data_IF_961644720178
#
_entry.id   IF_961644720178
#
_cell.length_a   1.000
_cell.length_b   1.000
_cell.length_c   1.000
_cell.angle_alpha   90.00
_cell.angle_beta   90.00
_cell.angle_gamma   90.00
#
_symmetry.space_group_name_H-M   'P 1'
#
loop_
_entity.id
_entity.type
_entity.pdbx_description
1 polymer ?
#
# COMPACT_ATOMS: atom_id res chain seq x y z
N UNK A 1 -50.80 53.56 49.53
CA UNK A 1 -49.51 53.45 48.49
C UNK A 1 -48.62 52.07 48.76
N UNK A 2 -48.69 51.11 47.90
CA UNK A 2 -48.14 50.36 47.66
C UNK A 2 -47.04 50.34 46.56
N UNK A 3 -45.60 50.21 47.54
CA UNK A 3 -44.47 50.51 45.99
C UNK A 3 -44.18 49.00 45.66
N UNK A 4 -44.39 49.05 44.19
CA UNK A 4 -44.19 47.53 43.96
C UNK A 4 -42.45 47.77 43.44
N UNK A 5 -41.90 46.54 44.01
CA UNK A 5 -40.00 46.08 44.17
C UNK A 5 -40.26 45.44 42.51
N UNK A 6 -39.83 46.06 41.50
CA UNK A 6 -39.30 45.62 40.78
C UNK A 6 -37.88 44.36 40.29
N UNK A 7 -37.51 43.22 40.84
CA UNK A 7 -36.51 42.64 40.67
C UNK A 7 -36.10 42.19 39.53
N UNK A 8 -35.01 42.86 38.44
CA UNK A 8 -34.48 42.31 37.59
C UNK A 8 -33.54 41.43 37.86
N UNK A 9 -34.12 39.96 37.22
CA UNK A 9 -33.11 38.88 37.16
C UNK A 9 -32.43 38.99 35.63
N UNK A 10 -30.73 39.29 35.93
CA UNK A 10 -29.92 39.21 35.02
C UNK A 10 -29.61 37.72 34.42
N UNK A 11 -30.14 37.23 33.46
CA UNK A 11 -29.55 36.07 32.95
C UNK A 11 -28.17 36.15 32.55
N UNK A 12 -27.33 35.82 32.95
CA UNK A 12 -25.61 35.23 32.42
C UNK A 12 -26.25 34.20 31.44
N UNK A 13 -25.72 34.28 30.34
CA UNK A 13 -25.64 33.03 29.16
C UNK A 13 -24.37 33.21 29.86
N UNK A 14 -24.00 32.14 30.22
CA UNK A 14 -22.65 30.96 30.43
C UNK A 14 -22.58 30.62 29.10
N UNK A 15 -22.33 31.35 28.07
CA UNK A 15 -21.62 30.63 26.80
C UNK A 15 -20.46 29.76 27.20
N UNK A 16 -20.71 28.55 27.49
CA UNK A 16 -19.47 27.77 27.63
C UNK A 16 -19.10 27.08 25.93
N UNK A 17 -17.85 28.24 25.54
CA UNK A 17 -17.13 27.32 24.31
C UNK A 17 -16.65 26.13 24.87
N UNK A 18 -17.39 25.04 24.14
CA UNK A 18 -16.86 23.64 24.25
C UNK A 18 -15.23 24.22 23.73
N UNK A 19 -14.04 24.12 24.66
CA UNK A 19 -12.74 24.49 24.25
C UNK A 19 -13.25 22.71 23.32
N UNK A 20 -12.53 22.79 22.24
CA UNK A 20 -12.20 21.71 21.41
C UNK A 20 -11.57 21.54 21.18
N UNK A 21 -11.04 20.05 21.91
CA UNK A 21 -9.79 19.13 22.87
C UNK A 21 -9.08 18.88 21.55
N UNK A 22 -7.37 20.15 21.73
CA UNK A 22 -6.46 19.84 20.96
C UNK A 22 -6.36 18.11 20.30
N UNK A 23 -6.59 17.55 19.23
CA UNK A 23 -6.77 16.91 18.41
C UNK A 23 -4.89 16.65 18.14
N UNK A 24 -4.16 15.45 18.60
CA UNK A 24 -4.44 14.15 19.37
C UNK A 24 -4.16 14.93 20.49
N UNK A 25 -5.18 13.68 21.43
CA UNK A 25 -4.90 14.10 23.06
C UNK A 25 -4.13 12.84 23.47
N UNK A 26 -4.56 11.40 22.83
CA UNK A 26 -4.84 10.59 23.40
C UNK A 26 -3.88 9.35 22.11
N UNK A 27 -3.34 8.18 22.47
CA UNK A 27 -2.61 7.49 21.17
C UNK A 27 -3.26 7.12 20.00
N UNK A 28 -2.85 7.38 18.82
CA UNK A 28 -3.49 6.75 17.48
C UNK A 28 -2.81 5.15 17.15
N UNK A 29 -4.36 4.70 16.87
CA UNK A 29 -4.06 3.14 15.84
C UNK A 29 -3.87 3.28 14.41
N UNK A 30 -2.79 2.75 13.93
CA UNK A 30 -2.50 2.69 12.50
C UNK A 30 -2.47 1.23 12.39
N UNK A 31 -3.34 1.16 10.79
CA UNK A 31 -3.68 -0.09 10.68
C UNK A 31 -2.96 -0.75 9.56
N UNK A 32 -1.83 -1.88 9.79
CA UNK A 32 -1.34 -2.46 8.53
C UNK A 32 -2.36 -3.46 8.06
N UNK A 33 -2.83 -3.43 6.64
CA UNK A 33 -3.11 -4.41 6.39
C UNK A 33 -3.07 -5.81 6.14
N UNK A 34 -1.42 -5.29 6.42
CA UNK A 34 -0.59 -6.45 5.37
C UNK A 34 0.43 -7.57 7.05
N UNK A 35 1.26 -8.48 6.34
CA UNK A 35 1.59 -8.92 7.70
C UNK A 35 3.28 -8.29 7.84
N UNK A 36 3.56 -7.97 9.35
CA UNK A 36 4.58 -7.70 9.57
C UNK A 36 6.24 -7.84 8.96
N UNK A 37 6.95 -7.11 8.55
CA UNK A 37 8.44 -7.11 8.24
C UNK A 37 7.93 -7.31 6.58
N UNK A 38 6.78 -6.84 6.14
CA UNK A 38 6.68 -6.34 4.77
C UNK A 38 6.57 -5.20 4.23
N UNK A 39 6.76 -4.48 3.01
CA UNK A 39 7.00 -2.98 2.75
C UNK A 39 6.33 -2.29 3.21
N UNK A 40 4.68 -2.82 3.56
CA UNK A 40 3.96 -1.99 4.38
C UNK A 40 4.21 -1.57 5.37
N UNK A 41 4.18 -2.60 6.34
CA UNK A 41 4.74 -2.18 7.84
C UNK A 41 6.18 -1.50 8.31
N UNK A 42 6.86 -1.13 7.25
CA UNK A 42 8.50 -1.20 7.32
C UNK A 42 8.38 0.57 7.21
N UNK A 43 7.17 0.95 5.70
CA UNK A 43 6.93 2.70 6.00
C UNK A 43 6.05 2.55 6.76
N UNK A 44 5.04 2.04 7.35
CA UNK A 44 4.00 2.83 8.34
C UNK A 44 5.05 2.93 9.59
N UNK A 45 5.77 2.22 10.33
CA UNK A 45 6.49 1.85 10.97
C UNK A 45 7.17 3.37 11.17
N UNK A 46 8.45 3.73 9.86
CA UNK A 46 8.71 4.80 9.86
C UNK A 46 8.11 6.00 10.31
N UNK A 47 6.99 6.00 9.12
CA UNK A 47 6.18 7.27 9.15
C UNK A 47 5.50 7.27 10.84
N UNK A 48 5.38 6.39 11.27
CA UNK A 48 4.32 6.38 12.64
C UNK A 48 5.64 7.14 13.53
N UNK A 49 6.47 6.66 13.85
CA UNK A 49 8.17 7.55 14.41
C UNK A 49 8.01 9.00 14.43
N UNK A 50 7.96 9.17 12.86
CA UNK A 50 7.93 10.36 12.39
C UNK A 50 6.53 11.18 13.13
N UNK A 51 5.65 10.41 12.97
CA UNK A 51 4.17 11.49 13.40
C UNK A 51 4.03 11.40 15.08
N UNK A 52 4.36 10.56 16.01
CA UNK A 52 5.16 10.62 17.24
C UNK A 52 5.45 12.10 17.52
N UNK A 53 6.63 12.35 17.27
CA UNK A 53 7.35 13.52 17.22
C UNK A 53 6.66 14.71 16.91
N UNK A 54 5.98 14.37 15.84
CA UNK A 54 5.13 15.66 15.15
C UNK A 54 3.60 15.86 16.13
N UNK A 55 3.13 14.92 16.56
CA UNK A 55 1.93 15.18 17.22
C UNK A 55 1.78 14.88 19.10
N UNK A 56 3.46 14.72 19.35
CA UNK A 56 3.30 14.52 21.16
C UNK A 56 2.49 13.02 21.69
N UNK A 57 1.98 12.05 20.48
CA UNK A 57 1.23 11.07 21.03
C UNK A 57 1.81 10.01 20.96
N UNK A 58 1.77 8.40 21.16
CA UNK A 58 1.90 7.78 20.40
C UNK A 58 0.96 7.25 19.63
N UNK A 59 2.16 6.34 18.04
CA UNK A 59 1.33 6.08 16.65
C UNK A 59 1.45 4.35 17.32
N UNK A 60 0.47 3.81 17.45
CA UNK A 60 0.59 2.24 17.66
C UNK A 60 0.25 1.57 16.25
N UNK A 61 1.12 1.22 15.44
CA UNK A 61 1.18 0.15 14.42
C UNK A 61 0.99 -1.31 14.64
N UNK A 62 -0.66 -1.29 14.12
CA UNK A 62 -0.88 -2.90 14.41
C UNK A 62 -1.90 -3.70 12.89
N UNK A 63 -0.75 -4.94 12.77
CA UNK A 63 -1.10 -5.98 11.46
C UNK A 63 -2.62 -6.63 11.68
N UNK A 64 -3.44 -5.87 11.10
CA UNK A 64 -4.47 -6.79 10.54
C UNK A 64 -4.86 -7.70 9.27
N UNK A 65 -3.69 -9.10 8.96
CA UNK A 65 -4.31 -9.80 7.86
C UNK A 65 -5.19 -10.56 7.46
N UNK A 66 -5.16 -10.63 6.52
CA UNK A 66 -6.80 -11.52 5.83
C UNK A 66 -7.21 -10.94 4.78
N UNK A 67 -7.98 -12.27 3.96
CA UNK A 67 -8.79 -11.81 2.73
C UNK A 67 -7.85 -10.63 1.74
N UNK A 68 -6.80 -11.20 0.88
CA UNK A 68 -5.86 -10.21 0.66
C UNK A 68 -5.41 -8.90 1.01
N UNK A 69 -5.90 -8.51 2.54
CA UNK A 69 -5.81 -7.03 3.00
C UNK A 69 -7.44 -6.33 3.11
N UNK A 70 -8.13 -6.80 2.97
CA UNK A 70 -10.08 -7.00 3.03
C UNK A 70 -10.40 -6.61 4.63
N UNK A 71 -9.86 -7.38 5.25
CA UNK A 71 -10.26 -7.43 6.61
C UNK A 71 -9.42 -5.72 7.21
N UNK A 72 -8.07 -6.05 6.86
CA UNK A 72 -7.56 -4.67 7.28
C UNK A 72 -8.13 -3.53 7.46
N UNK A 73 -8.66 -3.31 5.77
CA UNK A 73 -8.68 -2.09 4.88
C UNK A 73 -10.59 -2.43 5.58
N UNK A 74 -11.23 -2.71 6.14
CA UNK A 74 -12.91 -2.76 6.28
C UNK A 74 -12.61 -2.36 7.68
N UNK A 75 -11.80 -3.01 8.72
CA UNK A 75 -11.74 -2.59 10.10
C UNK A 75 -11.37 -0.56 10.03
N UNK A 76 -10.48 -0.62 9.08
CA UNK A 76 -10.26 0.79 9.21
C UNK A 76 -11.93 1.87 8.82
N UNK A 77 -12.21 1.58 7.80
CA UNK A 77 -13.40 1.84 7.17
C UNK A 77 -14.64 2.22 8.09
N UNK A 78 -14.81 1.34 8.64
CA UNK A 78 -15.67 0.80 9.84
C UNK A 78 -15.24 1.84 11.65
N UNK A 79 -14.21 1.70 11.30
CA UNK A 79 -13.85 3.21 12.47
C UNK A 79 -14.16 4.27 13.27
N UNK A 80 -14.13 4.84 14.02
CA UNK A 80 -15.23 6.02 14.65
C UNK A 80 -14.17 6.71 14.20
N UNK A 81 -15.31 8.19 13.07
CA UNK A 81 -14.51 9.03 12.48
C UNK A 81 -14.04 9.91 13.41
N UNK A 82 -12.94 10.06 14.40
CA UNK A 82 -12.24 10.54 15.32
C UNK A 82 -11.18 10.85 14.99
N UNK A 83 -10.06 10.40 14.16
CA UNK A 83 -8.73 10.31 13.70
C UNK A 83 -8.22 9.23 14.79
N UNK A 84 -8.50 8.79 15.84
CA UNK A 84 -7.64 8.10 16.34
C UNK A 84 -8.07 6.66 16.13
N UNK A 85 -8.33 5.91 14.96
CA UNK A 85 -8.26 4.98 13.99
C UNK A 85 -7.69 5.45 12.59
N UNK A 86 -6.79 5.30 12.42
CA UNK A 86 -6.66 5.35 10.75
C UNK A 86 -5.42 4.26 9.92
N UNK A 87 -5.11 4.43 8.76
CA UNK A 87 -4.43 3.12 8.40
C UNK A 87 -3.66 3.31 7.16
N UNK A 88 -3.11 2.92 7.22
CA UNK A 88 -2.25 2.79 5.66
C UNK A 88 -3.69 1.66 4.69
N UNK A 89 -3.77 2.79 3.77
CA UNK A 89 -4.32 2.22 2.51
C UNK A 89 -3.50 1.67 1.51
N UNK A 90 -4.03 0.27 0.95
CA UNK A 90 -2.69 -0.30 -0.15
C UNK A 90 -3.46 -0.20 -1.36
N UNK A 91 -2.87 -0.23 -3.21
CA UNK A 91 -3.50 -0.21 -4.28
C UNK A 91 -4.42 -1.50 -4.34
N UNK A 92 -4.50 -2.11 -3.37
CA UNK A 92 -5.73 -3.23 -2.70
C UNK A 92 -7.36 -2.82 -2.99
N UNK A 93 -6.87 -1.11 -2.60
CA UNK A 93 -8.67 -0.44 -2.42
C UNK A 93 -9.11 0.05 -3.92
N UNK A 94 -8.15 -0.14 -4.92
CA UNK A 94 -8.49 -0.01 -5.96
C UNK A 94 -8.76 -0.85 -6.79
N UNK A 95 -8.92 -2.21 -6.40
CA UNK A 95 -8.82 -3.29 -7.00
C UNK A 95 -9.91 -4.15 -6.21
N UNK A 96 -10.77 -3.86 -5.26
CA UNK A 96 -11.31 -4.85 -4.26
C UNK A 96 -12.79 -5.30 -4.95
N UNK A 97 -13.28 -3.85 -5.28
CA UNK A 97 -14.49 -3.91 -6.20
C UNK A 97 -14.43 -5.14 -7.54
N UNK A 98 -13.59 -4.31 -8.36
CA UNK A 98 -13.23 -5.29 -9.49
C UNK A 98 -12.85 -6.85 -9.66
N UNK A 99 -12.28 -7.20 -8.24
CA UNK A 99 -12.13 -8.40 -8.03
C UNK A 99 -13.67 -9.66 -7.39
N UNK A 100 -14.46 -8.48 -6.94
CA UNK A 100 -15.43 -9.22 -6.23
C UNK A 100 -15.30 -9.57 -4.97
N UNK A 101 -14.32 -8.84 -4.51
CA UNK A 101 -14.06 -9.04 -2.87
C UNK A 101 -14.39 -8.18 -1.64
N UNK A 102 -14.80 -7.33 -2.54
CA UNK A 102 -15.72 -5.95 -1.66
C UNK A 102 -16.39 -5.35 -2.31
N UNK A 103 -17.55 -4.97 -1.87
CA UNK A 103 -18.67 -3.65 -2.42
C UNK A 103 -18.22 -2.39 -1.86
N UNK A 104 -16.56 -2.58 -1.81
CA UNK A 104 -16.30 -1.00 -1.39
C UNK A 104 -15.62 -0.54 -2.53
N UNK A 105 -15.35 0.65 -2.44
CA UNK A 105 -14.26 1.41 -3.47
C UNK A 105 -13.03 2.11 -2.20
N UNK A 106 -11.66 2.58 -2.89
CA UNK A 106 -10.96 3.30 -2.43
C UNK A 106 -11.81 4.29 -1.80
N UNK A 107 -12.48 5.34 -2.64
CA UNK A 107 -13.39 6.36 -2.89
C UNK A 107 -14.09 6.48 -1.67
N UNK A 108 -14.68 5.12 -1.24
CA UNK A 108 -15.34 5.44 0.04
C UNK A 108 -14.41 5.31 1.54
N UNK A 109 -13.46 5.55 1.23
CA UNK A 109 -12.37 6.14 2.42
C UNK A 109 -12.24 7.46 2.76
N UNK A 110 -11.60 7.91 3.72
CA UNK A 110 -11.11 9.04 3.33
C UNK A 110 -9.48 9.49 3.35
N UNK A 111 -9.09 9.76 2.04
CA UNK A 111 -8.28 10.19 2.04
C UNK A 111 -6.98 11.01 3.04
N UNK A 112 -5.98 11.08 3.44
CA UNK A 112 -5.30 12.09 4.08
C UNK A 112 -4.00 12.46 3.38
N UNK A 113 -3.64 11.25 3.26
CA UNK A 113 -2.03 11.40 2.22
C UNK A 113 -1.61 10.21 1.74
N UNK A 114 -1.45 10.70 0.52
CA UNK A 114 -0.31 9.35 -0.52
C UNK A 114 0.81 9.89 0.06
N UNK A 115 1.94 8.65 0.35
CA UNK A 115 3.64 8.27 0.95
C UNK A 115 4.18 7.74 0.21
N UNK A 116 4.01 6.99 -0.60
CA UNK A 116 5.09 5.43 -1.20
C UNK A 116 4.35 5.16 -2.46
N UNK A 117 5.51 5.06 -3.70
CA UNK A 117 4.77 4.25 -4.73
C UNK A 117 6.51 3.37 -4.65
N UNK A 118 6.34 2.03 -4.52
CA UNK A 118 7.10 1.02 -5.17
C UNK A 118 6.90 0.48 -6.61
N UNK A 119 7.85 0.09 -7.27
CA UNK A 119 7.51 -0.94 -8.24
C UNK A 119 7.80 -2.03 -8.29
N UNK A 120 6.38 -2.93 -9.05
CA UNK A 120 7.10 -4.68 -8.93
C UNK A 120 8.51 -5.03 -9.21
N UNK A 121 9.23 -6.34 -8.71
CA UNK A 121 9.92 -6.57 -8.82
C UNK A 121 9.83 -8.30 -9.25
N UNK A 122 10.48 -9.20 -10.13
CA UNK A 122 9.96 -10.45 -10.65
C UNK A 122 11.21 -10.89 -9.85
N UNK A 123 11.33 -11.98 -8.79
CA UNK A 123 12.24 -12.56 -7.83
C UNK A 123 12.07 -14.43 -8.05
N UNK A 124 13.16 -14.96 -8.08
CA UNK A 124 13.36 -16.16 -8.35
C UNK A 124 13.94 -16.71 -7.09
N UNK A 125 14.18 -17.83 -6.71
CA UNK A 125 15.28 -18.36 -6.14
C UNK A 125 16.56 -18.02 -6.19
N UNK A 126 16.99 -18.06 -5.12
CA UNK A 126 18.52 -17.93 -5.25
C UNK A 126 19.37 -18.94 -6.21
N UNK A 127 18.98 -20.41 -5.71
CA UNK A 127 19.46 -21.65 -6.19
C UNK A 127 19.11 -21.63 -8.06
N UNK A 128 17.97 -21.31 -8.48
CA UNK A 128 17.95 -20.72 -9.89
C UNK A 128 18.81 -20.79 -11.05
N UNK A 129 19.16 -21.43 -12.19
CA UNK A 129 19.62 -21.23 -13.19
C UNK A 129 19.57 -20.19 -14.27
N UNK A 130 18.54 -19.35 -13.80
CA UNK A 130 18.09 -18.51 -15.16
C UNK A 130 19.23 -17.57 -15.18
N UNK A 131 20.12 -17.31 -16.22
CA UNK A 131 21.04 -16.22 -16.58
C UNK A 131 20.21 -14.92 -16.54
N UNK A 132 19.32 -14.60 -17.02
CA UNK A 132 18.21 -12.95 -16.60
C UNK A 132 16.61 -13.60 -17.10
N UNK A 133 16.17 -12.30 -17.34
CA UNK A 133 14.37 -12.54 -17.12
C UNK A 133 14.12 -12.94 -18.67
N UNK A 134 14.59 -13.38 -19.59
CA UNK A 134 14.60 -13.66 -20.97
C UNK A 134 14.25 -15.33 -20.48
N UNK A 135 15.10 -16.23 -20.19
CA UNK A 135 15.33 -17.29 -19.68
C UNK A 135 14.08 -17.59 -18.94
N UNK A 136 13.92 -17.19 -17.81
CA UNK A 136 12.61 -16.91 -17.12
C UNK A 136 11.54 -17.02 -17.37
N UNK A 137 10.83 -16.66 -18.98
CA UNK A 137 9.60 -15.95 -19.29
C UNK A 137 9.77 -17.16 -20.88
N UNK A 138 10.91 -17.14 -21.03
CA UNK A 138 11.00 -18.37 -21.93
C UNK A 138 10.80 -19.65 -21.86
N UNK A 139 11.20 -19.75 -20.47
CA UNK A 139 10.47 -21.43 -20.02
C UNK A 139 9.41 -21.31 -19.68
N UNK A 140 9.02 -20.00 -18.62
CA UNK A 140 7.76 -19.69 -18.61
C UNK A 140 6.22 -20.04 -19.77
N UNK A 141 6.94 -19.85 -20.99
CA UNK A 141 6.41 -19.80 -22.04
C UNK A 141 6.55 -21.63 -22.58
N UNK A 142 7.57 -22.25 -22.30
CA UNK A 142 7.46 -23.09 -22.90
C UNK A 142 6.48 -24.49 -21.96
N UNK A 143 6.11 -24.16 -20.82
CA UNK A 143 5.38 -25.44 -19.87
C UNK A 143 4.29 -24.78 -19.92
N UNK A 144 3.35 -25.97 -19.83
CA UNK A 144 2.32 -25.54 -19.81
C UNK A 144 1.17 -24.95 -18.53
N UNK A 145 0.28 -24.59 -18.74
CA UNK A 145 0.18 -23.30 -17.63
C UNK A 145 0.04 -24.05 -16.57
N UNK A 146 -0.04 -23.33 -15.14
CA UNK A 146 -0.07 -23.84 -13.76
C UNK A 146 1.23 -25.15 -13.74
N UNK A 147 2.34 -25.00 -14.48
CA UNK A 147 3.50 -25.70 -14.10
C UNK A 147 4.44 -24.49 -13.20
N UNK A 148 4.34 -23.55 -13.05
CA UNK A 148 4.86 -22.39 -12.20
C UNK A 148 4.01 -21.99 -11.48
N UNK A 149 4.35 -21.48 -10.09
CA UNK A 149 3.68 -20.74 -8.95
C UNK A 149 4.62 -19.52 -8.49
N UNK A 150 3.64 -19.16 -8.27
CA UNK A 150 4.46 -17.20 -8.20
C UNK A 150 3.53 -16.79 -6.50
N UNK A 151 3.72 -16.03 -5.61
CA UNK A 151 3.57 -15.68 -4.40
C UNK A 151 4.20 -14.53 -4.18
N UNK A 152 3.89 -13.78 -3.01
CA UNK A 152 4.47 -12.39 -2.24
C UNK A 152 2.90 -11.78 -2.45
N UNK A 153 1.73 -11.93 -2.75
CA UNK A 153 0.74 -10.90 -3.09
C UNK A 153 -0.61 -11.52 -3.19
N UNK A 154 -1.78 -11.13 -3.38
CA UNK A 154 -2.88 -12.16 -3.35
C UNK A 154 -3.58 -11.90 -4.80
N UNK A 155 -4.67 -12.66 -5.01
CA UNK A 155 -5.32 -12.37 -6.47
C UNK A 155 -5.89 -11.11 -6.53
N UNK A 156 -5.70 -10.40 -7.52
CA UNK A 156 -5.99 -9.01 -7.78
C UNK A 156 -5.45 -7.60 -7.35
N UNK A 157 -4.50 -8.25 -6.44
CA UNK A 157 -3.33 -7.35 -5.76
C UNK A 157 -2.55 -6.66 -6.57
N UNK A 158 -2.16 -5.53 -6.12
CA UNK A 158 -1.26 -4.56 -7.18
C UNK A 158 -0.14 -5.54 -8.13
N UNK A 159 0.85 -5.96 -7.19
CA UNK A 159 2.21 -7.10 -7.67
C UNK A 159 1.75 -8.11 -8.52
N UNK A 160 0.36 -8.71 -8.43
CA UNK A 160 -0.25 -9.69 -9.18
C UNK A 160 -0.76 -8.76 -10.60
N UNK A 161 -1.36 -8.07 -10.68
CA UNK A 161 -1.68 -7.12 -11.72
C UNK A 161 -0.41 -6.46 -12.46
N UNK A 162 0.18 -6.08 -11.57
CA UNK A 162 1.68 -5.65 -12.75
C UNK A 162 2.63 -7.17 -13.28
N UNK A 163 2.55 -7.95 -12.53
CA UNK A 163 3.20 -9.64 -13.19
C UNK A 163 2.56 -9.44 -14.44
N UNK A 164 0.92 -10.14 -14.18
CA UNK A 164 0.24 -10.17 -15.03
C UNK A 164 -0.18 -9.67 -16.76
N UNK A 165 0.79 -8.25 -16.52
CA UNK A 165 0.51 -7.24 -17.50
C UNK A 165 2.09 -7.35 -17.83
N UNK A 166 2.85 -7.62 -16.95
CA UNK A 166 4.24 -7.93 -17.58
C UNK A 166 4.36 -9.51 -18.21
N UNK A 167 3.40 -10.17 -17.78
CA UNK A 167 3.82 -11.43 -18.77
C UNK A 167 2.76 -11.21 -20.25
N UNK A 168 1.57 -10.36 -20.38
CA UNK A 168 1.12 -9.80 -21.52
C UNK A 168 1.97 -9.07 -22.16
N UNK A 169 2.61 -8.15 -21.99
CA UNK A 169 3.73 -7.45 -22.70
C UNK A 169 4.50 -8.39 -23.13
N UNK A 170 4.93 -9.17 -22.53
CA UNK A 170 6.31 -10.30 -23.64
C UNK A 170 5.54 -11.51 -24.24
N UNK A 171 3.85 -10.95 -24.22
CA UNK A 171 3.47 -12.23 -25.58
C UNK A 171 2.59 -13.72 -25.01
N UNK A 172 3.00 -13.82 -23.27
CA UNK A 172 3.10 -15.00 -22.38
C UNK A 172 1.16 -14.88 -21.55
N UNK A 173 0.27 -15.65 -21.85
CA UNK A 173 -0.60 -15.33 -21.34
C UNK A 173 -0.46 -14.93 -19.53
N UNK A 174 -1.23 -14.31 -19.59
CA UNK A 174 -1.78 -13.51 -17.97
C UNK A 174 -1.43 -14.75 -16.77
N UNK A 175 -2.51 -15.90 -17.13
CA UNK A 175 -2.44 -16.78 -16.42
C UNK A 175 -1.64 -18.00 -16.34
N UNK A 176 -0.70 -17.67 -17.27
CA UNK A 176 0.33 -19.34 -17.65
C UNK A 176 0.93 -19.43 -16.18
N UNK A 177 1.43 -18.33 -15.23
CA UNK A 177 1.72 -18.47 -13.69
C UNK A 177 0.32 -18.71 -12.57
N UNK A 178 0.56 -19.81 -11.56
CA UNK A 178 -0.61 -19.93 -10.68
C UNK A 178 0.06 -19.20 -9.45
N UNK A 179 -1.13 -18.29 -9.23
CA UNK A 179 -0.70 -17.39 -7.99
C UNK A 179 -0.99 -18.14 -6.64
N UNK A 180 -0.56 -18.58 -5.83
CA UNK A 180 -0.51 -19.19 -4.45
C UNK A 180 -0.29 -17.93 -3.81
N UNK A 181 -1.71 -17.25 -3.35
CA UNK A 181 -2.06 -16.09 -2.19
C UNK A 181 -1.15 -16.36 -0.92
N UNK A 182 -0.89 -15.45 -0.44
CA UNK A 182 0.09 -14.67 0.62
C UNK A 182 -0.08 -13.39 1.18
N UNK A 183 -0.01 -13.69 2.38
CA UNK A 183 -0.31 -12.18 3.46
C UNK A 183 0.93 -11.26 3.13
N UNK A 184 1.57 -11.44 2.28
CA UNK A 184 2.40 -10.27 1.89
C UNK A 184 3.71 -10.46 1.00
N UNK A 185 4.76 -9.84 1.19
CA UNK A 185 6.00 -10.38 0.78
C UNK A 185 6.88 -11.23 1.55
N UNK A 186 6.68 -11.23 3.18
CA UNK A 186 7.60 -12.15 3.67
C UNK A 186 7.13 -13.37 3.88
N UNK A 187 5.81 -13.48 3.88
CA UNK A 187 5.65 -15.09 4.21
C UNK A 187 5.53 -15.89 2.18
N UNK A 188 5.25 -14.44 1.25
CA UNK A 188 5.55 -15.16 -0.07
C UNK A 188 7.20 -15.65 -0.31
N UNK A 189 8.47 -14.88 0.31
CA UNK A 189 9.60 -15.08 0.43
C UNK A 189 10.24 -16.76 1.46
N UNK A 190 9.13 -16.86 2.49
CA UNK A 190 9.54 -17.77 2.89
C UNK A 190 9.08 -19.01 2.47
N UNK A 191 8.05 -19.40 1.21
CA UNK A 191 7.38 -20.07 0.64
C UNK A 191 8.47 -20.54 -0.74
N UNK A 192 9.42 -19.47 -1.12
CA UNK A 192 10.54 -19.34 -2.12
C UNK A 192 11.52 -20.18 -1.49
N UNK A 193 11.75 -19.50 -0.40
CA UNK A 193 12.89 -20.39 0.08
C UNK A 193 12.97 -21.80 0.77
N UNK A 194 11.89 -22.22 1.00
CA UNK A 194 11.33 -23.54 1.41
C UNK A 194 10.90 -24.60 0.05
N UNK A 195 10.86 -23.81 -1.36
CA UNK A 195 10.65 -24.76 -2.87
C UNK A 195 8.93 -24.95 -2.61
N UNK A 196 7.81 -24.10 -2.10
CA UNK A 196 6.76 -24.28 -2.09
C UNK A 196 6.32 -22.95 -3.68
N UNK A 197 7.07 -22.38 -3.69
CA UNK A 197 6.20 -21.46 -4.83
C UNK A 197 8.12 -21.07 -5.94
N UNK A 198 7.77 -21.20 -6.86
CA UNK A 198 8.83 -20.49 -8.01
C UNK A 198 9.58 -19.44 -7.71
N UNK A 199 8.73 -18.32 -7.57
CA UNK A 199 8.60 -16.88 -7.90
C UNK A 199 8.32 -16.11 -6.88
N UNK A 200 8.42 -15.19 -6.76
CA UNK A 200 8.04 -14.21 -5.72
C UNK A 200 7.73 -12.78 -6.52
N UNK A 201 6.60 -11.79 -6.27
CA UNK A 201 5.82 -10.39 -6.92
C UNK A 201 6.39 -9.93 -5.46
N UNK A 202 6.78 -8.80 -5.45
CA UNK A 202 6.80 -7.61 -4.63
C UNK A 202 8.06 -6.90 -4.84
N UNK A 203 8.24 -6.06 -4.39
CA UNK A 203 9.46 -4.44 -4.59
C UNK A 203 10.38 -4.95 -4.27
N UNK A 204 11.70 -4.40 -4.76
CA UNK A 204 12.77 -5.24 -4.65
C UNK A 204 13.17 -4.67 -2.74
N UNK A 205 13.01 -3.88 -2.38
CA UNK A 205 12.97 -3.75 -0.77
C UNK A 205 12.36 -4.49 0.31
N UNK A 206 11.49 -5.47 -0.27
CA UNK A 206 10.97 -6.15 0.29
C UNK A 206 11.82 -7.47 0.42
N UNK A 207 12.07 -7.91 -0.76
CA UNK A 207 12.91 -9.07 -1.16
C UNK A 207 14.67 -8.50 -0.26
N UNK A 208 14.72 -7.54 -0.36
CA UNK A 208 16.55 -7.21 -0.05
C UNK A 208 17.21 -8.15 1.46
N UNK A 209 16.78 -8.56 2.14
CA UNK A 209 17.08 -9.58 3.00
C UNK A 209 17.54 -10.90 2.59
N UNK A 210 16.70 -11.53 2.05
CA UNK A 210 16.25 -12.82 0.92
C UNK A 210 17.64 -12.76 0.12
N UNK A 211 17.64 -11.51 -0.33
CA UNK A 211 18.63 -11.53 -1.82
C UNK A 211 20.21 -11.32 -1.18
N UNK A 212 20.18 -10.33 0.26
CA UNK A 212 21.67 -10.49 1.08
C UNK A 212 21.84 -11.62 1.33
N UNK A 213 20.63 -12.82 1.86
CA UNK A 213 20.84 -14.26 2.26
C UNK A 213 21.16 -15.14 0.81
N UNK A 214 21.23 -14.96 -0.04
CA UNK A 214 21.16 -15.39 -1.19
C UNK A 214 19.93 -16.60 -1.42
N UNK A 215 19.42 -16.14 -0.66
CA UNK A 215 17.74 -16.98 -0.87
C UNK A 215 17.18 -16.41 -1.82
N UNK A 216 16.92 -15.46 -2.84
CA UNK A 216 16.11 -14.43 -3.71
C UNK A 216 17.12 -14.01 -5.00
N UNK A 217 16.69 -13.97 -6.33
CA UNK A 217 17.99 -12.99 -7.07
C UNK A 217 15.91 -12.17 -7.85
N UNK A 218 16.69 -11.20 -7.45
CA UNK A 218 15.45 -10.44 -8.84
C UNK A 218 16.17 -10.21 -9.96
N UNK A 219 14.90 -10.34 -11.20
CA UNK A 219 15.51 -10.56 -12.26
C UNK A 219 15.13 -9.67 -13.63
N UNK A 220 14.05 -8.81 -12.74
CA UNK A 220 13.73 -7.65 -13.23
C UNK A 220 12.82 -6.91 -12.36
N UNK A 221 13.22 -4.98 -12.54
CA UNK A 221 11.92 -4.02 -11.64
C UNK A 221 11.28 -4.13 -12.72
N UNK A 222 10.30 -3.44 -12.67
CA UNK A 222 8.60 -3.17 -13.51
C UNK A 222 9.36 -1.39 -12.97
N UNK A 223 9.90 -0.78 -13.52
CA UNK A 223 9.75 0.81 -13.55
C UNK A 223 10.45 1.10 -14.82
N UNK A 224 10.93 2.22 -15.04
CA UNK A 224 11.47 2.95 -16.23
C UNK A 224 12.86 3.15 -16.12
N UNK A 225 13.05 3.52 -14.75
CA UNK A 225 14.65 3.68 -14.43
C UNK A 225 14.99 2.27 -13.64
N UNK A 226 16.34 2.09 -13.06
CA UNK A 226 16.84 1.34 -11.86
C UNK A 226 16.79 2.04 -10.63
N UNK A 227 16.54 1.47 -9.98
CA UNK A 227 16.36 1.69 -8.28
C UNK A 227 17.87 2.10 -7.98
N UNK A 228 18.35 3.12 -7.81
CA UNK A 228 19.45 3.44 -7.07
C UNK A 228 19.84 2.55 -5.70
N UNK A 229 19.16 2.14 -4.58
CA UNK A 229 19.60 1.56 -3.70
C UNK A 229 19.87 -0.41 -4.31
N UNK A 230 19.60 -0.64 -5.54
CA UNK A 230 19.92 -1.89 -6.55
C UNK A 230 19.68 -1.72 -7.58
N UNK A 231 21.67 -0.81 -8.04
CA UNK A 231 22.12 -0.80 -9.67
C UNK A 231 22.22 -1.90 -10.25
N UNK A 232 22.16 -3.07 -10.04
CA UNK A 232 22.65 -3.74 -10.81
C UNK A 232 21.07 -4.49 -11.15
N UNK A 233 20.11 -4.47 -10.62
CA UNK A 233 18.61 -5.00 -11.10
C UNK A 233 18.37 -4.26 -12.50
N UNK A 234 18.21 -5.02 -13.56
CA UNK A 234 17.94 -4.09 -14.76
C UNK A 234 16.85 -3.79 -14.52
N UNK A 235 15.89 -3.21 -15.52
CA UNK A 235 14.46 -2.51 -15.47
C UNK A 235 13.68 -3.60 -16.64
N UNK A 236 11.93 -3.46 -16.47
CA UNK A 236 12.21 -4.32 -17.61
C UNK A 236 12.23 -4.23 -18.86
N UNK A 237 12.20 -2.85 -19.27
CA UNK A 237 12.84 -2.49 -20.33
C UNK A 237 14.84 -3.45 -21.11
N UNK A 238 15.12 -3.06 -19.94
CA UNK A 238 16.82 -3.41 -20.33
C UNK A 238 16.70 -5.01 -20.64
N UNK A 239 16.25 -5.66 -19.18
CA UNK A 239 16.07 -7.03 -19.35
C UNK A 239 15.26 -7.77 -20.28
N UNK A 240 13.98 -7.82 -20.56
CA UNK A 240 13.19 -8.18 -21.63
C UNK A 240 13.14 -7.35 -22.73
N UNK A 241 13.39 -6.05 -22.75
CA UNK A 241 12.88 -5.18 -24.07
C UNK A 241 11.34 -4.90 -24.00
N UNK A 242 10.62 -4.76 -23.26
CA UNK A 242 9.55 -4.46 -23.29
C UNK A 242 9.50 -2.79 -21.82
N UNK A 243 8.82 -1.77 -22.73
CA UNK A 243 8.20 -0.97 -21.35
C UNK A 243 7.33 -0.88 -21.32
N UNK A 244 7.57 -1.37 -20.00
CA UNK A 244 6.23 -2.30 -19.05
C UNK A 244 6.57 -1.43 -17.22
N UNK A 245 5.87 -0.68 -16.69
CA UNK A 245 5.90 -0.06 -15.26
C UNK A 245 4.78 -0.20 -14.75
N UNK A 246 5.04 -1.56 -13.12
CA UNK A 246 3.69 -1.04 -12.70
C UNK A 246 4.09 -1.30 -10.92
N UNK A 247 3.22 -1.15 -10.57
CA UNK A 247 3.80 -1.59 -8.33
C UNK A 247 2.74 -0.82 -7.69
N UNK A 248 2.92 -0.65 -6.94
CA UNK A 248 1.95 -0.89 -5.17
C UNK A 248 2.24 0.58 -4.95
N UNK A 249 1.46 1.63 -4.53
CA UNK A 249 1.46 2.41 -3.91
C UNK A 249 0.74 2.41 -2.25
N UNK A 250 1.39 3.12 -1.19
CA UNK A 250 0.64 3.32 -0.18
C UNK A 250 0.30 4.88 0.62
N UNK A 251 -0.64 4.81 1.04
CA UNK A 251 -1.31 5.95 1.39
C UNK A 251 -1.85 6.09 3.01
N UNK A 252 -2.33 6.78 3.65
CA UNK A 252 -2.76 7.01 4.24
C UNK A 252 -4.19 7.35 4.41
N UNK A 253 -5.34 6.74 4.95
CA UNK A 253 -6.90 6.65 5.02
C UNK A 253 -7.14 6.51 6.11
N UNK A 254 -8.99 6.91 6.38
CA UNK A 254 -9.37 6.69 7.53
C UNK A 254 -10.99 6.42 7.29
N UNK A 255 -11.79 6.59 8.28
CA UNK A 255 -13.02 6.28 7.77
C UNK A 255 -13.97 7.60 7.31
N UNK A 256 -14.56 7.82 6.81
CA UNK A 256 -15.46 8.74 6.33
C UNK A 256 -16.06 9.30 7.47
N UNK A 257 -16.28 10.87 7.39
CA UNK A 257 -16.72 11.77 7.63
C UNK A 257 -15.48 12.05 9.10
N UNK A 258 -14.85 11.94 8.99
CA UNK A 258 -13.28 12.87 9.68
C UNK A 258 -13.64 14.28 9.43
N UNK A 259 -13.20 15.23 10.91
CA UNK A 259 -13.76 16.65 10.08
C UNK A 259 -12.37 17.10 9.86
N UNK A 260 -12.70 18.12 9.28
CA UNK A 260 -11.08 19.13 8.11
C UNK A 260 -9.85 19.28 9.10
N UNK A 261 -10.67 19.56 10.47
CA UNK A 261 -9.49 20.03 11.77
C UNK A 261 -9.10 18.91 11.70
N UNK A 262 -9.21 17.36 11.81
CA UNK A 262 -8.81 16.24 11.75
C UNK A 262 -7.49 15.87 10.71
N UNK A 263 -8.19 15.59 9.19
CA UNK A 263 -7.36 15.41 8.23
C UNK A 263 -6.62 16.74 8.35
N UNK A 264 -6.74 17.92 8.13
CA UNK A 264 -5.74 19.29 8.19
C UNK A 264 -4.73 18.55 8.89
N UNK A 265 -4.74 18.57 10.75
CA UNK A 265 -3.64 18.51 11.48
C UNK A 265 -3.06 16.64 11.04
N UNK A 266 -3.62 16.00 10.52
CA UNK A 266 -3.17 14.91 10.27
C UNK A 266 -2.11 14.74 9.20
N UNK A 267 -2.33 15.33 7.73
CA UNK A 267 -1.71 15.63 6.59
C UNK A 267 -0.47 16.76 6.85
N UNK A 268 -0.94 17.64 7.90
CA UNK A 268 0.12 18.43 8.08
C UNK A 268 1.44 18.23 8.43
N UNK A 269 1.32 17.02 9.67
CA UNK A 269 2.31 16.34 10.51
C UNK A 269 3.04 15.46 8.92
N UNK A 270 2.07 14.32 8.72
CA UNK A 270 2.37 13.47 7.28
C UNK A 270 3.53 14.45 6.43
N UNK A 271 3.01 15.58 5.82
CA UNK A 271 3.91 15.92 5.41
C UNK A 271 4.78 16.31 5.93
N UNK A 272 5.45 17.35 7.23
CA UNK A 272 6.55 16.97 8.04
C UNK A 272 7.27 16.14 7.79
N UNK A 273 7.03 14.93 8.06
CA UNK A 273 7.32 13.81 8.44
C UNK A 273 8.43 12.91 7.09
N UNK A 274 7.42 13.38 5.80
CA UNK A 274 8.28 12.68 4.30
C UNK A 274 9.13 13.82 4.31
N UNK A 275 9.12 14.87 4.78
CA UNK A 275 10.29 15.94 4.42
C UNK A 275 11.56 16.01 5.29
N UNK A 276 11.41 15.51 6.39
CA UNK A 276 12.17 15.10 7.34
C UNK A 276 13.88 13.98 6.29
N UNK A 277 14.44 14.50 7.52
CA UNK A 277 16.14 14.17 6.61
C UNK A 277 16.12 12.25 6.88
N UNK A 278 15.44 12.37 7.86
CA UNK A 278 15.51 10.20 9.39
C UNK A 278 14.78 9.63 8.13
N UNK A 279 13.09 10.40 7.65
CA UNK A 279 12.04 9.51 6.49
C UNK A 279 13.21 9.55 5.19
N UNK A 280 13.33 10.43 4.92
CA UNK A 280 14.26 10.34 3.49
C UNK A 280 15.16 8.99 3.56
N UNK A 281 16.43 9.63 4.55
CA UNK A 281 17.03 8.64 4.26
C UNK A 281 16.91 7.08 4.37
N UNK A 282 15.55 6.70 5.60
CA UNK A 282 15.04 5.26 5.91
C UNK A 282 15.00 4.99 4.34
N UNK A 283 13.45 5.69 3.60
CA UNK A 283 13.19 5.41 2.73
C UNK A 283 14.07 4.93 1.65
N UNK A 284 15.55 6.14 1.32
CA UNK A 284 16.38 5.68 0.09
C UNK A 284 17.76 4.83 0.24
N UNK A 285 17.90 4.13 1.85
CA UNK A 285 19.22 3.65 2.05
C UNK A 285 17.88 2.23 1.72
N UNK A 286 16.82 2.02 2.58
CA UNK A 286 16.17 0.77 1.87
C UNK A 286 15.72 0.58 0.30
N UNK A 287 15.72 1.11 -0.51
CA UNK A 287 15.13 1.42 -2.13
C UNK A 287 13.84 1.59 -1.63
N UNK A 288 13.11 2.50 -0.58
CA UNK A 288 11.44 2.62 -0.89
C UNK A 288 10.89 4.08 -2.09
N UNK A 289 10.39 3.91 -2.23
CA UNK A 289 10.31 5.04 -2.95
C UNK A 289 9.65 6.15 -2.61
N UNK A 290 9.33 7.72 -2.86
CA UNK A 290 8.63 8.60 -1.80
C UNK A 290 7.79 9.17 -3.04
N UNK A 291 6.29 9.32 -2.79
CA UNK A 291 5.11 10.11 -3.84
C UNK A 291 4.39 10.45 -2.98
N UNK A 292 4.76 11.97 -2.69
CA UNK A 292 3.53 12.72 -1.38
C UNK A 292 2.50 13.23 -2.62
N UNK A 293 1.15 13.11 -2.27
CA UNK A 293 0.25 13.34 -2.56
C UNK A 293 -0.79 14.23 -1.31
N UNK A 294 -1.52 15.65 -1.04
CA UNK A 294 -1.75 15.93 -0.09
C UNK A 294 -3.47 15.12 -0.28
N UNK A 295 -4.21 15.73 0.72
CA UNK A 295 -5.56 15.01 0.87
C UNK A 295 -6.47 15.04 -0.54
N UNK A 296 -6.21 16.04 -1.26
CA UNK A 296 -6.98 16.71 -2.38
C UNK A 296 -6.30 15.61 -3.56
N UNK A 297 -4.80 15.93 -3.74
CA UNK A 297 -3.97 14.87 -4.42
C UNK A 297 -4.36 13.88 -4.58
N UNK A 298 -4.23 13.04 -3.46
CA UNK A 298 -4.76 11.69 -3.39
C UNK A 298 -6.37 10.89 -3.29
N UNK A 299 -7.21 12.27 -3.02
CA UNK A 299 -8.67 11.58 -3.81
C UNK A 299 -8.61 11.64 -4.76
N UNK A 300 -7.71 12.51 -5.87
CA UNK A 300 -8.33 12.27 -7.07
C UNK A 300 -6.80 11.18 -7.47
N UNK A 301 -6.16 10.79 -7.00
CA UNK A 301 -5.56 9.54 -7.25
C UNK A 301 -6.01 8.27 -7.03
N UNK A 302 -6.77 8.57 -5.80
CA UNK A 302 -7.64 6.95 -5.79
C UNK A 302 -9.01 6.99 -6.98
N UNK A 303 -9.20 8.20 -7.33
CA UNK A 303 -10.65 7.98 -8.43
C UNK A 303 -10.01 7.44 -9.74
N UNK A 304 -9.07 7.70 -10.17
CA UNK A 304 -7.88 7.54 -11.59
C UNK A 304 -7.63 6.19 -11.04
N UNK A 305 -6.84 5.60 -10.10
CA UNK A 305 -6.92 4.65 -9.96
C UNK A 305 -7.61 3.27 -10.09
N UNK A 306 -9.18 3.28 -9.39
CA UNK A 306 -10.34 2.41 -9.20
C UNK A 306 -10.24 2.23 -11.37
N UNK A 307 -10.60 3.51 -11.59
CA UNK A 307 -10.85 3.44 -13.11
C UNK A 307 -9.77 2.68 -14.32
N UNK A 308 -8.33 3.20 -13.77
CA UNK A 308 -7.62 2.57 -14.45
C UNK A 308 -7.11 0.88 -14.13
N UNK A 309 -7.11 0.51 -12.91
CA UNK A 309 -7.55 -0.86 -12.13
C UNK A 309 -8.18 -1.79 -13.10
N UNK A 310 -9.56 -1.27 -12.43
CA UNK A 310 -10.74 -1.86 -13.48
C UNK A 310 -10.23 -2.23 -14.80
N UNK A 311 -10.34 -1.27 -15.99
CA UNK A 311 -9.62 -1.63 -17.17
C UNK A 311 -8.30 -2.83 -17.17
N UNK A 312 -7.58 -2.39 -16.40
CA UNK A 312 -6.50 -3.28 -16.38
C UNK A 312 -6.97 -5.22 -16.31
N UNK A 313 -7.66 -5.26 -14.88
CA UNK A 313 -8.68 -6.08 -15.06
C UNK A 313 -9.43 -6.92 -15.83
N UNK A 314 -10.35 -6.17 -16.05
CA UNK A 314 -11.06 -6.72 -17.82
C UNK A 314 -10.21 -7.04 -19.14
N UNK A 315 -9.16 -6.20 -19.43
CA UNK A 315 -8.26 -6.46 -20.12
C UNK A 315 -7.26 -7.42 -20.31
N UNK A 316 -7.21 -7.79 -18.78
CA UNK A 316 -6.31 -9.35 -17.94
C UNK A 316 -7.56 -10.27 -18.33
N UNK A 317 -8.62 -10.16 -18.32
CA UNK A 317 -9.90 -11.25 -18.19
C UNK A 317 -10.28 -11.84 -16.50
N UNK A 318 -9.62 -11.04 -15.70
CA UNK A 318 -9.41 -11.43 -14.63
C UNK A 318 -10.80 -10.65 -13.13
N UNK A 319 -11.27 -9.99 -14.00
CA UNK A 319 -12.34 -8.89 -13.63
C UNK A 319 -13.60 -9.50 -13.49
N UNK A 320 -14.24 -9.39 -11.96
CA UNK A 320 -15.31 -10.10 -11.38
C UNK A 320 -16.37 -9.77 -11.45
N UNK A 321 -16.45 -8.76 -11.76
CA UNK A 321 -17.28 -7.32 -11.51
C UNK A 321 -17.43 -5.99 -12.85
N UNK A 322 -18.18 -5.85 -13.83
CA UNK A 322 -18.27 -4.91 -14.73
C UNK A 322 -19.22 -3.69 -14.41
N UNK A 323 -18.61 -2.56 -14.42
CA UNK A 323 -19.44 -1.26 -14.52
C UNK A 323 -19.91 -0.53 -16.04
#
# INVERSE_FOLDING_TARGET
MLKKLTTTVALIALSAGAAMADYPEKPITMIVPWAAGGGTDAVARILASGLEKELGVTVNVVNKVGGGSVIGHMEMLTAKPDGYTIGFGTAELSSFYWAGQADKKGTDFNPIALINFDPGAFHVSGSATYADVKAALEDIKAQPTGTYKVSGTSTGAAFHLAFAGFLKANGIDPLAVTLVPSQGAAPGFQELASGGVNFVLSSLPEGASMQQAGMSKPLAVFANERIAAFPDVPTSKEAAGVDFAGGTWRGVVGPQGLSDDVVSKLGGAMKNVVENEEFKKFMSEKGFGIQYLDQAGFAKFLEEQHTQVGQIMNDLGIAQRKE
#
